data_IF_374366736462
#
_entry.id   IF_374366736462
#
_cell.length_a   1.000
_cell.length_b   1.000
_cell.length_c   1.000
_cell.angle_alpha   90.00
_cell.angle_beta   90.00
_cell.angle_gamma   90.00
#
_symmetry.space_group_name_H-M   'P 1'
#
loop_
_entity.id
_entity.type
_entity.pdbx_description
1 polymer ?
#
# COMPACT_ATOMS: atom_id res chain seq x y z
N UNK A 1 -6.77 -1.62 -15.32
CA UNK A 1 -6.75 -1.69 -16.74
C UNK A 1 -4.92 -1.07 -16.92
N UNK A 2 -4.21 -1.57 -17.80
CA UNK A 2 -2.69 -1.27 -17.98
C UNK A 2 -2.83 0.61 -19.00
N UNK A 3 -2.11 0.73 -18.92
CA UNK A 3 -2.00 2.52 -19.48
C UNK A 3 -1.10 3.11 -18.80
N UNK A 4 -0.82 4.49 -19.56
CA UNK A 4 -0.15 5.53 -18.60
C UNK A 4 0.01 5.77 -17.19
N UNK A 5 1.01 5.05 -16.73
CA UNK A 5 1.30 5.70 -15.71
C UNK A 5 1.95 6.91 -14.81
N UNK A 6 2.10 8.03 -16.07
CA UNK A 6 2.32 9.01 -15.31
C UNK A 6 1.89 10.12 -16.23
N UNK A 7 1.18 11.04 -15.66
CA UNK A 7 0.90 12.60 -16.45
C UNK A 7 1.75 13.51 -16.85
N UNK A 8 2.81 13.16 -17.03
CA UNK A 8 4.19 13.61 -17.59
C UNK A 8 5.06 12.97 -18.46
N UNK A 9 5.25 11.41 -18.21
CA UNK A 9 6.04 10.47 -19.05
C UNK A 9 4.85 9.94 -19.61
N UNK A 10 4.36 9.67 -20.59
CA UNK A 10 3.66 8.95 -21.63
C UNK A 10 4.11 7.38 -22.26
N UNK A 11 5.54 7.53 -21.99
CA UNK A 11 6.25 6.21 -22.29
C UNK A 11 6.53 5.14 -20.60
N UNK A 12 6.27 5.85 -19.75
CA UNK A 12 6.03 4.96 -18.39
C UNK A 12 4.34 4.21 -18.16
N UNK A 13 4.51 3.37 -18.72
CA UNK A 13 3.06 2.58 -19.01
C UNK A 13 3.13 1.28 -18.31
N UNK A 14 2.59 0.60 -17.65
CA UNK A 14 2.45 -1.09 -17.03
C UNK A 14 1.39 -1.15 -17.26
N UNK A 15 1.73 -3.07 -17.04
CA UNK A 15 0.49 -3.95 -17.18
C UNK A 15 0.08 -4.00 -15.39
N UNK A 16 -0.48 -3.48 -15.03
CA UNK A 16 -1.27 -3.11 -13.80
C UNK A 16 -1.53 -4.62 -12.79
N UNK A 17 -1.44 -4.48 -11.72
CA UNK A 17 -1.61 -5.53 -10.90
C UNK A 17 -2.26 -4.86 -9.70
N UNK A 18 -3.74 -5.73 -9.17
CA UNK A 18 -4.80 -4.95 -8.32
C UNK A 18 -4.81 -6.26 -7.06
N UNK A 19 -4.62 -5.43 -5.83
CA UNK A 19 -5.43 -6.13 -4.48
C UNK A 19 -6.68 -5.72 -4.79
N UNK A 20 -7.86 -6.66 -4.58
CA UNK A 20 -9.07 -6.16 -4.29
C UNK A 20 -9.29 -7.59 -3.25
N UNK A 21 -9.62 -6.37 -1.86
CA UNK A 21 -10.03 -7.36 -0.83
C UNK A 21 -11.46 -6.87 -0.02
N UNK A 22 -12.35 -7.63 0.52
CA UNK A 22 -13.67 -7.06 1.29
C UNK A 22 -12.74 -8.03 2.57
N UNK A 23 -13.83 -8.05 3.66
CA UNK A 23 -13.76 -8.74 4.71
C UNK A 23 -14.41 -10.41 4.68
N UNK A 24 -14.46 -10.66 3.24
CA UNK A 24 -14.76 -11.94 2.81
C UNK A 24 -13.41 -12.99 2.08
N UNK A 25 -13.38 -11.99 1.18
CA UNK A 25 -12.48 -12.54 0.00
C UNK A 25 -11.02 -11.50 -0.23
N UNK A 26 -10.14 -12.07 -0.50
CA UNK A 26 -9.08 -11.46 -1.12
C UNK A 26 -8.90 -12.31 -2.47
N UNK A 27 -8.28 -11.25 -3.01
CA UNK A 27 -7.90 -11.61 -4.66
C UNK A 27 -6.40 -10.51 -5.33
N UNK A 28 -6.20 -11.36 -5.97
CA UNK A 28 -4.80 -10.83 -7.13
C UNK A 28 -5.30 -10.56 -8.52
N UNK A 29 -5.84 -9.54 -8.98
CA UNK A 29 -5.90 -9.26 -10.62
C UNK A 29 -4.44 -8.81 -11.33
N UNK A 30 -4.14 -9.51 -12.27
CA UNK A 30 -3.15 -8.87 -12.92
C UNK A 30 -3.63 -8.93 -14.13
N UNK A 31 -3.23 -7.51 -15.15
CA UNK A 31 -3.31 -7.34 -16.47
C UNK A 31 -2.45 -7.55 -17.64
N UNK A 32 -2.72 -8.04 -19.21
CA UNK A 32 -1.55 -8.05 -19.89
C UNK A 32 -2.33 -6.95 -21.05
N UNK A 33 -2.76 -5.75 -21.33
CA UNK A 33 -3.48 -4.99 -22.43
C UNK A 33 -4.84 -5.08 -22.23
N UNK A 34 -5.60 -5.67 -22.63
CA UNK A 34 -7.02 -5.82 -22.45
C UNK A 34 -7.13 -7.51 -22.17
N UNK A 35 -6.42 -8.16 -21.66
CA UNK A 35 -6.33 -9.48 -21.01
C UNK A 35 -6.51 -9.50 -19.58
N UNK A 36 -6.76 -9.99 -18.95
CA UNK A 36 -6.26 -10.54 -17.24
C UNK A 36 -6.34 -11.96 -16.87
N UNK A 37 -5.80 -12.04 -15.44
CA UNK A 37 -6.29 -13.18 -14.97
C UNK A 37 -6.19 -13.04 -13.78
N UNK A 38 -7.22 -13.22 -12.29
CA UNK A 38 -7.32 -13.52 -11.16
C UNK A 38 -6.61 -14.46 -10.40
N UNK A 39 -6.09 -14.52 -9.28
CA UNK A 39 -5.70 -15.57 -8.30
C UNK A 39 -6.68 -14.97 -7.02
N UNK A 40 -7.98 -16.14 -6.20
CA UNK A 40 -8.13 -15.84 -4.97
C UNK A 40 -7.07 -16.38 -4.01
N UNK A 41 -6.83 -15.71 -3.22
CA UNK A 41 -6.18 -15.63 -2.04
C UNK A 41 -7.13 -16.19 -0.24
N UNK A 42 -6.67 -17.53 -0.66
CA UNK A 42 -7.45 -18.35 0.25
C UNK A 42 -7.18 -18.46 1.83
N UNK A 43 -6.09 -18.40 1.80
CA UNK A 43 -4.71 -18.67 3.24
C UNK A 43 -3.49 -17.80 2.88
N UNK A 44 -2.98 -17.76 3.99
CA UNK A 44 -1.29 -17.22 4.24
C UNK A 44 -1.23 -15.66 3.54
N UNK A 45 -0.54 -15.53 2.81
CA UNK A 45 -0.20 -14.07 2.63
C UNK A 45 0.41 -14.08 0.92
N UNK A 46 0.13 -12.70 0.62
CA UNK A 46 0.97 -12.50 -1.24
C UNK A 46 1.08 -11.37 -1.48
N UNK A 47 2.65 -11.41 -1.73
CA UNK A 47 3.30 -10.46 -2.31
C UNK A 47 2.94 -9.75 -3.74
N UNK A 48 3.00 -7.91 -3.94
CA UNK A 48 2.79 -8.36 -5.76
C UNK A 48 3.70 -6.61 -5.71
N UNK A 49 4.27 -6.46 -7.08
CA UNK A 49 4.94 -5.51 -7.29
C UNK A 49 5.15 -5.29 -8.72
N UNK A 50 5.97 -4.52 -9.78
CA UNK A 50 6.34 -4.05 -10.84
C UNK A 50 6.05 -5.21 -11.71
N UNK A 51 5.93 -6.50 -11.41
CA UNK A 51 6.30 -7.75 -11.68
C UNK A 51 5.30 -8.72 -11.92
N UNK A 52 4.72 -9.28 -13.23
CA UNK A 52 3.84 -10.19 -13.08
C UNK A 52 3.71 -11.44 -12.33
N UNK A 53 2.86 -11.85 -11.98
CA UNK A 53 3.59 -12.87 -10.83
C UNK A 53 2.11 -14.12 -10.60
N UNK A 54 0.81 -14.18 -11.41
CA UNK A 54 0.38 -14.75 -11.29
C UNK A 54 0.54 -16.48 -12.19
N UNK A 55 1.13 -17.39 -11.63
CA UNK A 55 1.61 -18.52 -12.61
C UNK A 55 0.19 -19.52 -13.10
N UNK A 56 0.53 -20.43 -12.56
CA UNK A 56 -0.48 -21.43 -12.85
C UNK A 56 -1.74 -21.67 -12.00
N UNK A 57 -1.44 -21.11 -11.02
CA UNK A 57 -3.09 -20.91 -10.41
C UNK A 57 -3.87 -19.66 -10.50
N UNK A 58 -4.75 -19.90 -11.26
CA UNK A 58 -5.47 -18.66 -12.12
C UNK A 58 -7.13 -19.53 -11.84
N UNK A 59 -7.83 -18.86 -11.18
CA UNK A 59 -9.41 -18.91 -10.71
C UNK A 59 -10.19 -18.46 -11.71
N UNK A 60 -9.49 -17.18 -11.66
CA UNK A 60 -10.77 -16.47 -13.28
C UNK A 60 -10.06 -15.87 -13.93
N UNK A 61 -10.13 -15.22 -15.65
CA UNK A 61 -9.44 -14.84 -16.39
C UNK A 61 -10.13 -14.50 -17.55
N UNK A 62 -9.64 -13.44 -18.41
CA UNK A 62 -10.61 -12.58 -19.32
C UNK A 62 -11.09 -13.92 -20.44
N UNK A 63 -12.40 -13.52 -21.44
CA UNK A 63 -12.13 -14.34 -22.60
C UNK A 63 -11.28 -14.72 -23.56
N UNK A 64 -11.32 -15.15 -24.42
CA UNK A 64 -9.91 -15.49 -25.27
C UNK A 64 -8.53 -15.19 -24.84
N UNK A 65 -8.36 -15.42 -23.66
CA UNK A 65 -6.80 -14.72 -23.02
C UNK A 65 -5.87 -15.91 -23.78
N UNK A 66 -6.40 -17.40 -23.58
CA UNK A 66 -5.42 -18.18 -24.23
C UNK A 66 -5.30 -18.62 -25.47
N UNK A 67 -6.20 -17.99 -26.61
CA UNK A 67 -6.02 -18.31 -27.66
C UNK A 67 -4.83 -16.66 -28.53
N UNK A 68 -5.73 -16.05 -27.03
CA UNK A 68 -5.06 -14.71 -27.70
C UNK A 68 -3.12 -14.81 -27.05
N UNK A 69 -3.04 -15.28 -26.80
CA UNK A 69 -1.47 -15.66 -26.37
C UNK A 69 -1.21 -16.89 -27.34
N UNK A 70 -1.17 -17.93 -28.24
CA UNK A 70 -1.28 -18.87 -29.17
C UNK A 70 -1.40 -18.05 -30.54
N UNK A 71 -2.61 -16.96 -30.54
CA UNK A 71 -2.22 -16.21 -31.83
C UNK A 71 -1.10 -14.99 -31.86
N UNK A 72 -0.80 -14.65 -31.01
CA UNK A 72 0.69 -14.19 -30.43
C UNK A 72 1.58 -14.39 -30.71
N UNK A 73 1.87 -16.33 -30.64
CA UNK A 73 3.32 -16.82 -30.89
C UNK A 73 4.05 -16.84 -29.11
N UNK A 74 2.94 -16.34 -28.13
CA UNK A 74 3.26 -16.50 -26.91
C UNK A 74 3.57 -17.56 -25.76
N UNK A 75 2.60 -18.47 -26.35
CA UNK A 75 2.21 -19.51 -26.09
C UNK A 75 2.06 -20.71 -26.91
N UNK A 76 2.58 -22.25 -26.98
CA UNK A 76 2.26 -22.77 -27.81
C UNK A 76 0.55 -23.63 -28.15
N UNK A 77 0.30 -23.72 -26.97
CA UNK A 77 -0.92 -24.28 -26.41
C UNK A 77 -0.82 -25.51 -25.86
N UNK A 78 -0.13 -25.91 -25.72
CA UNK A 78 0.77 -27.09 -24.85
C UNK A 78 1.33 -27.01 -23.25
N UNK A 79 0.94 -27.98 -22.61
CA UNK A 79 1.40 -27.74 -21.15
C UNK A 79 0.51 -26.90 -20.51
N UNK A 80 1.20 -26.40 -19.11
CA UNK A 80 0.29 -25.66 -18.42
C UNK A 80 0.35 -24.21 -18.79
N UNK A 81 -0.83 -23.48 -18.70
CA UNK A 81 -1.04 -22.20 -18.69
C UNK A 81 -0.24 -21.01 -17.73
N UNK A 82 0.88 -20.56 -17.67
CA UNK A 82 1.68 -19.71 -17.01
C UNK A 82 1.30 -18.40 -17.72
N UNK A 83 0.32 -17.36 -16.58
CA UNK A 83 -0.18 -15.99 -16.92
C UNK A 83 1.29 -15.20 -17.10
N UNK A 84 2.07 -15.25 -15.48
CA UNK A 84 3.48 -14.46 -15.45
C UNK A 84 4.39 -14.47 -16.42
N UNK A 85 4.55 -15.83 -16.82
CA UNK A 85 5.96 -16.32 -18.20
C UNK A 85 5.39 -16.07 -19.48
N UNK A 86 3.45 -15.91 -19.58
CA UNK A 86 3.43 -15.96 -20.88
C UNK A 86 3.08 -14.44 -21.32
N UNK A 87 2.90 -13.80 -20.54
CA UNK A 87 2.46 -11.92 -20.77
C UNK A 87 3.70 -11.16 -20.02
N UNK A 88 4.60 -11.96 -19.15
CA UNK A 88 5.42 -11.67 -18.69
C UNK A 88 7.40 -11.31 -19.46
N UNK A 89 8.03 -11.34 -18.99
CA UNK A 89 9.13 -11.34 -18.98
C UNK A 89 9.67 -13.03 -18.08
N UNK A 90 10.20 -13.86 -19.51
CA UNK A 90 10.66 -14.57 -18.79
C UNK A 90 12.03 -14.82 -17.52
N UNK A 91 11.69 -14.97 -16.10
CA UNK A 91 12.30 -14.87 -14.81
C UNK A 91 12.41 -13.36 -14.45
N UNK A 92 11.53 -12.46 -14.99
CA UNK A 92 11.65 -11.15 -14.45
C UNK A 92 10.82 -11.57 -13.04
N UNK A 93 10.28 -12.14 -12.79
CA UNK A 93 9.64 -12.05 -11.16
C UNK A 93 11.15 -12.55 -10.38
N UNK A 94 11.82 -13.28 -10.52
CA UNK A 94 13.41 -13.34 -10.26
C UNK A 94 14.05 -12.22 -10.04
N UNK A 95 14.18 -11.51 -10.87
CA UNK A 95 14.92 -10.46 -11.02
C UNK A 95 14.22 -9.63 -10.40
N UNK A 96 13.01 -9.28 -10.24
CA UNK A 96 12.14 -7.89 -9.40
C UNK A 96 12.12 -7.89 -7.88
N UNK A 97 13.55 -6.93 -7.82
CA UNK A 97 14.16 -6.64 -5.87
C UNK A 97 13.13 -6.74 -4.91
N UNK A 98 12.50 -5.54 -5.02
CA UNK A 98 10.99 -5.18 -4.63
C UNK A 98 10.32 -7.07 -4.09
N UNK A 99 10.28 -7.34 -5.35
CA UNK A 99 8.53 -8.55 -5.13
C UNK A 99 9.83 -9.98 -4.12
N UNK A 100 11.01 -9.96 -4.18
CA UNK A 100 11.77 -10.84 -3.80
C UNK A 100 12.17 -10.60 -2.22
N UNK A 101 12.05 -8.97 -1.94
CA UNK A 101 12.50 -8.89 -0.59
C UNK A 101 10.85 -8.52 0.30
N UNK A 102 9.93 -8.12 -0.35
CA UNK A 102 8.63 -7.88 0.17
C UNK A 102 7.67 -9.75 0.49
N UNK A 103 8.54 -10.64 -0.66
CA UNK A 103 8.26 -11.74 0.06
C UNK A 103 8.65 -12.82 1.21
N UNK A 104 9.89 -12.37 0.93
CA UNK A 104 10.59 -12.68 2.30
C UNK A 104 10.60 -12.20 3.37
N UNK A 105 10.35 -10.74 3.51
CA UNK A 105 9.71 -10.28 4.78
C UNK A 105 8.49 -10.83 5.26
N UNK A 106 6.95 -11.27 4.29
CA UNK A 106 6.28 -11.56 4.60
C UNK A 106 6.65 -12.61 5.22
N UNK A 107 7.16 -13.63 4.34
CA UNK A 107 7.42 -14.74 4.76
C UNK A 107 7.92 -14.86 6.45
N UNK A 108 9.09 -14.22 6.78
CA UNK A 108 9.58 -14.53 7.55
C UNK A 108 8.58 -14.15 9.19
N UNK A 109 8.03 -12.87 8.84
CA UNK A 109 7.11 -12.17 9.74
C UNK A 109 5.69 -13.02 10.13
N UNK A 110 5.31 -13.51 9.39
CA UNK A 110 3.96 -14.57 9.26
C UNK A 110 4.14 -16.05 9.78
N UNK A 111 5.78 -16.97 9.73
CA UNK A 111 5.60 -18.06 10.13
C UNK A 111 5.82 -17.87 11.66
N UNK A 112 5.41 -17.09 12.57
CA UNK A 112 5.00 -16.62 14.18
C UNK A 112 3.65 -16.87 14.34
N UNK A 113 2.67 -16.96 13.17
CA UNK A 113 1.06 -16.60 12.92
C UNK A 113 0.75 -15.66 14.00
N UNK A 114 1.68 -14.29 14.66
CA UNK A 114 2.06 -13.28 15.01
C UNK A 114 1.92 -11.50 14.31
N UNK A 115 1.48 -12.22 12.95
CA UNK A 115 1.32 -10.64 11.79
C UNK A 115 0.06 -9.86 12.42
N UNK A 116 0.60 -8.16 12.53
CA UNK A 116 -0.72 -7.54 13.04
C UNK A 116 0.23 -6.13 12.15
N UNK A 117 -0.67 -4.97 12.02
CA UNK A 117 -0.70 -3.51 11.93
C UNK A 117 0.68 -3.42 11.94
N UNK A 118 1.39 -3.57 12.82
CA UNK A 118 3.48 -3.18 13.26
C UNK A 118 4.10 -3.62 12.19
N UNK A 119 3.13 -5.24 12.26
CA UNK A 119 4.27 -6.07 11.09
C UNK A 119 4.32 -5.83 9.54
N UNK A 120 3.01 -5.33 9.22
CA UNK A 120 3.12 -4.51 7.57
C UNK A 120 3.64 -3.34 7.80
N UNK A 121 3.18 -2.05 8.58
CA UNK A 121 4.25 -1.09 9.12
C UNK A 121 6.02 -1.27 8.70
N UNK A 122 6.05 -2.24 9.31
CA UNK A 122 7.47 -2.58 9.16
C UNK A 122 8.00 -3.00 7.75
N UNK A 123 7.30 -3.86 7.03
CA UNK A 123 7.67 -4.18 5.66
C UNK A 123 7.87 -2.79 4.72
N UNK A 124 6.85 -1.96 5.25
CA UNK A 124 6.43 -0.71 4.32
C UNK A 124 7.45 0.06 4.16
N UNK A 125 8.41 -0.07 5.37
CA UNK A 125 9.25 0.52 5.69
C UNK A 125 10.87 0.76 5.50
N UNK A 126 10.84 -0.90 4.74
CA UNK A 126 12.07 -1.91 4.89
C UNK A 126 12.63 -0.59 3.71
N UNK A 127 14.40 -1.11 3.26
CA UNK A 127 14.93 -0.30 2.57
C UNK A 127 15.22 -0.62 0.74
N UNK A 128 14.98 -2.18 1.08
CA UNK A 128 14.24 -2.71 -0.27
C UNK A 128 13.04 -2.55 -0.64
N UNK A 129 11.85 -1.99 0.02
CA UNK A 129 10.87 -1.80 -0.14
C UNK A 129 10.07 -0.06 -0.69
N UNK A 130 10.49 0.68 0.57
CA UNK A 130 10.57 1.75 0.20
C UNK A 130 11.43 2.29 -0.32
N UNK A 131 10.89 3.66 -1.09
CA UNK A 131 11.73 4.01 -2.55
C UNK A 131 12.05 5.44 -1.65
N UNK A 132 13.22 6.10 -1.40
CA UNK A 132 13.64 7.31 -1.13
C UNK A 132 13.18 8.55 -1.69
N UNK A 133 13.02 9.45 -0.79
CA UNK A 133 13.01 10.44 -1.72
C UNK A 133 14.23 11.40 -2.63
N UNK A 134 15.19 10.61 -2.87
CA UNK A 134 16.15 10.97 -3.60
C UNK A 134 16.11 9.95 -4.86
N UNK A 135 15.16 8.66 -4.74
CA UNK A 135 14.77 8.03 -5.81
C UNK A 135 14.54 8.57 -7.23
N UNK A 136 14.99 7.96 -7.90
CA UNK A 136 14.32 8.04 -9.44
C UNK A 136 12.75 8.09 -9.31
N UNK A 137 12.08 7.04 -8.75
CA UNK A 137 10.47 6.89 -8.14
C UNK A 137 10.01 7.13 -6.59
N UNK A 138 10.34 7.99 -5.79
CA UNK A 138 10.34 8.01 -4.27
C UNK A 138 9.04 7.30 -4.12
N UNK A 139 8.77 6.38 -3.12
CA UNK A 139 7.36 6.55 -2.41
C UNK A 139 6.82 7.18 -1.80
N UNK A 140 5.18 7.82 -2.76
CA UNK A 140 4.86 8.91 -2.53
C UNK A 140 3.50 9.51 -1.32
N UNK A 141 3.49 8.09 -0.90
CA UNK A 141 2.93 7.58 0.17
C UNK A 141 3.07 5.67 0.51
N UNK A 142 2.13 5.37 1.52
CA UNK A 142 2.03 4.28 2.15
C UNK A 142 0.72 4.07 2.25
N UNK A 143 -0.13 3.25 2.42
CA UNK A 143 -1.11 2.40 3.12
C UNK A 143 -0.75 1.66 3.51
N UNK A 144 -1.79 1.05 4.76
CA UNK A 144 -2.20 -0.48 5.22
C UNK A 144 -3.81 -0.44 5.52
N UNK A 145 -4.34 -1.12 5.26
CA UNK A 145 -5.81 -1.31 5.68
C UNK A 145 -5.89 -3.05 6.33
N UNK A 146 -6.67 -2.82 7.33
CA UNK A 146 -7.23 -3.58 8.38
C UNK A 146 -8.76 -3.56 8.36
N UNK A 147 -8.82 -5.18 7.81
CA UNK A 147 -10.36 -5.69 7.18
C UNK A 147 -10.89 -6.93 9.00
N UNK A 148 -11.63 -6.25 9.58
CA UNK A 148 -12.31 -7.10 10.49
C UNK A 148 -12.81 -8.27 9.74
N UNK A 149 -12.88 -9.31 10.79
CA UNK A 149 -13.76 -10.09 9.74
C UNK A 149 -15.26 -10.12 10.08
N UNK A 150 -15.86 -11.04 9.09
CA UNK A 150 -17.71 -10.81 9.13
C UNK A 150 -18.07 -11.21 9.89
N UNK A 151 -19.37 -10.06 10.31
CA UNK A 151 -19.96 -10.73 11.51
C UNK A 151 -19.00 -10.18 13.10
N UNK A 152 -17.75 -9.43 13.08
CA UNK A 152 -17.05 -8.66 14.35
C UNK A 152 -17.89 -7.59 14.20
N UNK A 153 -17.97 -7.35 16.02
CA UNK A 153 -18.45 -5.97 15.52
C UNK A 153 -16.93 -4.59 15.45
N UNK A 154 -15.74 -5.07 15.69
CA UNK A 154 -14.62 -4.53 14.87
C UNK A 154 -14.80 -3.75 13.98
N UNK A 155 -14.24 -2.10 13.59
CA UNK A 155 -14.49 -1.33 12.97
C UNK A 155 -13.28 -1.95 11.81
N UNK A 156 -13.22 -1.07 10.72
CA UNK A 156 -11.92 -1.70 9.94
C UNK A 156 -11.14 -0.32 10.06
N UNK A 157 -9.83 -0.15 9.88
CA UNK A 157 -9.13 0.85 9.96
C UNK A 157 -7.76 1.04 8.83
N UNK A 158 -8.09 2.18 8.51
CA UNK A 158 -6.80 2.42 7.49
C UNK A 158 -5.69 3.11 7.77
N UNK A 159 -4.54 3.14 7.39
CA UNK A 159 -3.24 3.83 8.00
C UNK A 159 -2.74 4.43 6.40
N UNK A 160 -2.48 5.63 7.18
CA UNK A 160 -2.26 6.51 5.68
C UNK A 160 -0.98 7.30 6.18
N UNK A 161 0.39 7.75 5.50
CA UNK A 161 1.42 8.36 5.75
C UNK A 161 1.36 9.68 5.58
N UNK A 162 0.38 10.08 4.07
CA UNK A 162 0.10 10.78 3.95
C UNK A 162 1.64 11.72 3.50
N UNK A 163 2.52 11.15 3.57
CA UNK A 163 4.16 11.93 2.83
C UNK A 163 4.76 10.77 2.18
N UNK A 164 5.77 11.19 1.42
CA UNK A 164 6.63 10.13 1.12
C UNK A 164 7.68 9.60 1.69
N UNK A 165 8.07 8.94 1.19
CA UNK A 165 9.03 7.62 1.97
C UNK A 165 8.69 7.38 3.19
N UNK A 166 8.01 6.18 3.66
CA UNK A 166 7.37 5.52 4.76
C UNK A 166 8.64 5.38 6.14
N UNK A 167 10.21 5.24 6.31
CA UNK A 167 10.65 5.43 6.56
C UNK A 167 10.70 6.26 7.72
N UNK A 168 10.61 7.54 7.23
CA UNK A 168 10.75 8.93 7.55
C UNK A 168 9.41 9.41 7.68
N UNK A 169 7.94 9.04 7.74
CA UNK A 169 6.74 9.13 7.79
C UNK A 169 6.32 8.10 9.58
N UNK A 170 5.36 8.90 9.92
CA UNK A 170 4.31 8.38 10.75
C UNK A 170 3.04 7.66 9.79
N UNK A 171 2.49 6.79 10.12
CA UNK A 171 1.09 6.40 9.28
C UNK A 171 -0.27 6.81 10.48
N UNK A 172 -1.15 7.36 10.16
CA UNK A 172 -1.96 8.17 10.41
C UNK A 172 -3.04 7.49 10.54
N UNK A 173 -4.30 6.74 11.49
CA UNK A 173 -5.63 6.02 10.86
C UNK A 173 -6.19 6.61 10.67
N UNK A 174 -7.39 6.32 10.00
CA UNK A 174 -8.46 6.34 9.67
C UNK A 174 -9.70 5.41 9.29
N UNK A 175 -10.45 5.64 10.42
CA UNK A 175 -11.70 4.64 10.90
C UNK A 175 -12.60 5.74 9.57
N UNK A 176 -13.85 4.39 9.13
CA UNK A 176 -15.19 5.45 8.36
C UNK A 176 -15.83 5.00 9.29
N UNK A 177 -16.31 6.23 9.86
CA UNK A 177 -17.47 6.71 10.49
C UNK A 177 -18.53 7.67 10.18
N UNK A 178 -19.59 7.51 10.81
CA UNK A 178 -20.53 9.08 10.18
C UNK A 178 -19.76 10.04 10.69
N UNK A 179 -19.74 10.96 9.58
CA UNK A 179 -19.07 11.97 9.86
C UNK A 179 -17.80 12.50 9.34
N UNK A 180 -17.38 11.32 9.72
CA UNK A 180 -15.85 11.07 9.27
C UNK A 180 -15.22 12.50 8.78
N UNK A 181 -14.19 13.57 9.21
CA UNK A 181 -13.99 14.45 8.68
C UNK A 181 -12.54 14.20 7.62
N UNK A 182 -12.20 14.55 6.58
CA UNK A 182 -10.68 14.70 5.79
C UNK A 182 -10.18 15.87 6.51
N UNK A 183 -8.68 15.83 6.39
CA UNK A 183 -7.84 16.67 6.84
C UNK A 183 -7.41 17.89 5.65
N UNK A 184 -7.83 18.86 5.76
CA UNK A 184 -7.48 19.80 4.24
C UNK A 184 -5.97 19.99 4.19
N UNK A 185 -5.09 19.54 5.04
CA UNK A 185 -3.69 19.39 5.08
C UNK A 185 -3.16 18.67 4.26
N UNK A 186 -3.54 17.41 3.88
CA UNK A 186 -3.32 16.37 3.22
C UNK A 186 -4.41 16.28 1.51
N UNK A 187 -5.03 17.65 1.52
CA UNK A 187 -5.60 17.54 -0.01
C UNK A 187 -4.33 18.16 -1.12
N UNK A 188 -4.51 17.31 -1.87
CA UNK A 188 -3.40 18.12 -3.08
C UNK A 188 -4.25 19.41 -3.96
N UNK A 189 -3.36 20.13 -3.61
CA UNK A 189 -3.72 21.50 -4.46
C UNK A 189 -4.05 21.23 -6.15
N UNK A 190 -4.70 21.97 -6.89
CA UNK A 190 -4.59 22.76 -8.29
C UNK A 190 -3.67 22.99 -8.70
N UNK A 191 -2.76 22.82 -9.75
CA UNK A 191 -1.58 23.48 -10.69
C UNK A 191 -0.65 22.50 -10.82
N UNK A 192 0.28 23.24 -11.00
CA UNK A 192 1.96 22.12 -11.06
C UNK A 192 2.54 22.12 -9.82
N UNK A 193 2.23 22.88 -8.69
CA UNK A 193 2.94 21.79 -7.59
C UNK A 193 2.04 21.60 -6.72
N UNK A 194 1.85 20.16 -7.03
CA UNK A 194 0.55 19.06 -6.38
C UNK A 194 0.81 18.96 -4.67
N UNK A 195 2.05 19.28 -3.82
CA UNK A 195 2.58 19.32 -2.72
C UNK A 195 1.27 19.46 -1.28
N UNK A 196 0.80 18.80 -0.64
CA UNK A 196 -0.26 19.39 0.08
C UNK A 196 0.69 19.77 1.50
N UNK A 197 -0.13 20.73 1.97
CA UNK A 197 0.68 21.50 3.42
C UNK A 197 1.53 20.30 4.15
N UNK A 198 1.16 19.16 3.96
CA UNK A 198 1.76 18.31 5.45
C UNK A 198 3.33 18.12 4.36
N UNK A 199 2.96 17.75 2.94
CA UNK A 199 3.99 17.09 2.15
C UNK A 199 4.84 18.50 2.15
N UNK A 200 4.31 19.69 1.88
CA UNK A 200 5.51 21.19 1.77
C UNK A 200 6.43 21.11 2.67
N UNK A 201 5.52 20.74 4.10
CA UNK A 201 6.22 21.12 5.61
C UNK A 201 7.11 20.03 6.02
N UNK A 202 7.18 18.70 5.72
CA UNK A 202 7.80 17.70 6.16
C UNK A 202 9.66 17.88 4.73
N UNK A 203 8.40 18.05 3.94
CA UNK A 203 10.01 18.69 2.89
C UNK A 203 11.03 19.64 3.19
N UNK A 204 10.53 20.90 3.82
CA UNK A 204 11.04 22.15 4.01
C UNK A 204 11.81 21.50 5.12
N UNK A 205 11.48 21.08 6.27
CA UNK A 205 12.01 20.58 7.69
C UNK A 205 13.35 19.25 7.15
N UNK A 206 13.20 18.61 6.49
CA UNK A 206 14.10 17.65 5.77
C UNK A 206 15.14 18.43 5.16
N UNK A 207 14.80 19.23 4.35
CA UNK A 207 15.97 19.97 3.63
C UNK A 207 16.78 21.06 4.73
N UNK A 208 15.93 21.84 5.69
CA UNK A 208 16.57 23.04 6.96
C UNK A 208 17.33 21.86 7.89
N UNK A 209 17.02 20.92 8.24
CA UNK A 209 17.57 20.73 9.61
C UNK A 209 18.96 19.54 9.75
N UNK A 210 19.72 19.02 10.92
CA UNK A 210 20.54 18.14 10.84
C UNK A 210 19.80 17.16 11.20
N UNK A 211 21.17 15.90 10.75
CA UNK A 211 21.09 14.53 11.01
C UNK A 211 20.18 14.22 12.26
N UNK A 212 21.10 14.82 13.31
CA UNK A 212 20.24 14.71 14.73
C UNK A 212 18.91 15.34 14.86
N UNK A 213 18.74 16.39 14.99
CA UNK A 213 17.48 16.64 14.49
C UNK A 213 16.19 15.74 14.02
N UNK A 214 16.62 15.38 12.28
CA UNK A 214 16.12 14.40 11.80
C UNK A 214 15.81 13.04 12.80
N UNK A 215 16.98 12.76 13.35
CA UNK A 215 16.53 11.35 13.76
C UNK A 215 16.03 11.18 15.44
N UNK A 216 16.03 13.06 15.62
CA UNK A 216 15.31 13.24 17.13
C UNK A 216 13.35 13.02 16.48
N UNK A 217 13.84 14.00 15.63
CA UNK A 217 12.15 13.78 15.30
C UNK A 217 11.56 12.33 14.61
N UNK A 218 12.40 11.92 13.98
CA UNK A 218 11.82 9.99 13.72
C UNK A 218 11.23 9.23 14.79
N UNK A 219 12.55 9.28 15.88
CA UNK A 219 12.12 9.08 17.14
C UNK A 219 11.46 9.13 18.03
N UNK A 220 10.76 10.53 18.46
CA UNK A 220 9.16 10.82 18.63
C UNK A 220 8.30 10.43 17.78
N UNK A 221 8.49 10.56 16.37
CA UNK A 221 7.03 10.20 15.42
C UNK A 221 6.35 8.99 15.42
N UNK A 222 7.60 7.92 15.80
CA UNK A 222 7.80 6.55 16.20
C UNK A 222 6.97 6.27 17.55
N UNK A 223 7.36 6.76 18.50
CA UNK A 223 7.07 6.70 19.50
C UNK A 223 5.15 7.27 19.77
N UNK A 224 5.02 7.76 19.34
CA UNK A 224 3.63 8.63 18.81
C UNK A 224 2.91 7.38 17.71
N UNK A 225 3.33 7.06 17.27
CA UNK A 225 3.05 6.15 16.54
C UNK A 225 2.26 4.77 16.93
N UNK A 226 3.17 4.50 18.17
CA UNK A 226 3.28 2.97 18.66
C UNK A 226 1.86 3.52 19.72
N UNK A 227 1.71 4.65 20.30
CA UNK A 227 0.45 4.76 21.30
C UNK A 227 -0.42 4.93 20.60
N UNK A 228 -0.62 5.50 19.29
CA UNK A 228 -1.81 5.69 18.46
C UNK A 228 -2.41 4.56 17.83
N UNK A 229 -1.25 3.83 17.72
CA UNK A 229 -1.64 2.08 17.56
C UNK A 229 -2.36 1.05 18.32
N UNK A 230 -2.14 1.81 19.46
CA UNK A 230 -2.45 0.80 20.59
C UNK A 230 -3.91 1.35 21.05
N UNK A 231 -4.24 2.41 21.64
CA UNK A 231 -4.96 3.48 21.74
C UNK A 231 -6.32 3.22 20.63
N UNK A 232 -5.92 3.07 19.27
CA UNK A 232 -6.58 2.45 18.01
C UNK A 232 -6.63 1.05 18.02
N UNK A 233 -6.35 0.16 18.27
CA UNK A 233 -6.78 -1.19 19.02
C UNK A 233 -7.69 -1.52 19.48
N UNK A 234 -7.34 -0.63 20.38
CA UNK A 234 -8.59 -1.07 21.54
C UNK A 234 -9.60 0.03 21.49
N UNK A 235 -9.90 0.92 20.63
CA UNK A 235 -11.05 1.70 20.15
C UNK A 235 -11.58 1.01 19.13
N UNK A 236 -11.14 0.29 18.40
CA UNK A 236 -11.68 -0.69 17.01
C UNK A 236 -12.58 -1.95 17.97
N UNK A 237 -11.53 -2.48 18.39
CA UNK A 237 -12.11 -3.65 19.55
C UNK A 237 -13.38 -3.37 20.34
N UNK A 238 -13.32 -2.08 20.81
CA UNK A 238 -14.87 -1.64 21.52
C UNK A 238 -15.53 -0.96 21.03
N UNK A 239 -15.51 -0.63 19.51
CA UNK A 239 -15.99 0.35 18.61
C UNK A 239 -17.53 -0.17 18.58
N UNK A 240 -18.29 1.20 18.83
CA UNK A 240 -19.53 1.39 18.51
C UNK A 240 -20.04 2.25 17.64
N UNK A 241 -20.77 1.63 16.52
CA UNK A 241 -21.46 1.95 15.43
C UNK A 241 -22.21 3.26 15.25
N UNK A 242 -22.86 3.60 16.22
CA UNK A 242 -23.69 4.82 16.65
C UNK A 242 -22.72 5.60 17.59
N UNK A 243 -21.71 5.30 17.53
CA UNK A 243 -20.73 6.81 18.39
C UNK A 243 -20.46 8.32 17.47
N UNK A 244 -21.30 8.74 17.65
CA UNK A 244 -21.09 10.03 16.66
C UNK A 244 -20.41 11.13 17.39
N UNK A 245 -19.37 10.64 18.64
CA UNK A 245 -18.53 11.59 19.00
C UNK A 245 -17.32 12.29 18.10
N UNK A 246 -16.58 13.52 18.35
CA UNK A 246 -16.00 13.97 17.91
C UNK A 246 -14.98 13.25 17.82
N UNK A 247 -14.22 12.58 18.33
CA UNK A 247 -12.92 11.73 18.76
C UNK A 247 -12.95 11.17 17.32
N UNK A 248 -14.16 10.13 16.95
CA UNK A 248 -13.36 9.10 15.82
C UNK A 248 -13.14 10.21 14.54
N UNK A 249 -14.47 10.75 14.60
CA UNK A 249 -14.47 11.65 13.42
C UNK A 249 -12.86 12.67 13.02
N UNK A 250 -12.78 13.10 13.71
CA UNK A 250 -11.61 13.98 13.67
C UNK A 250 -10.54 13.24 13.91
N UNK A 251 -10.17 12.18 14.12
CA UNK A 251 -9.01 11.48 14.40
C UNK A 251 -7.87 11.80 13.48
N UNK A 252 -8.44 11.44 12.23
CA UNK A 252 -7.24 10.91 10.92
C UNK A 252 -7.18 12.83 11.02
N UNK A 253 -7.40 14.01 10.99
CA UNK A 253 -7.26 15.15 11.11
C UNK A 253 -6.00 15.74 11.92
N UNK A 254 -6.89 14.82 13.73
CA UNK A 254 -5.98 15.54 14.98
C UNK A 254 -4.66 14.43 14.86
N UNK A 255 -4.14 13.30 13.92
CA UNK A 255 -2.89 13.05 13.71
C UNK A 255 -2.19 13.70 12.87
N UNK A 256 -3.13 13.84 11.55
CA UNK A 256 -2.26 14.91 10.91
C UNK A 256 -1.88 16.66 11.16
N UNK A 257 -2.16 17.00 12.49
CA UNK A 257 -2.24 18.40 12.86
C UNK A 257 -0.97 17.81 13.91
N UNK A 258 -1.28 17.11 14.15
CA UNK A 258 0.02 16.49 15.61
C UNK A 258 1.41 16.42 14.76
N UNK A 259 1.18 15.75 13.32
CA UNK A 259 2.30 15.75 13.07
C UNK A 259 2.87 16.79 12.40
N UNK A 260 1.96 17.49 11.74
CA UNK A 260 2.51 19.17 11.38
C UNK A 260 3.43 20.31 12.20
N UNK A 261 2.68 19.74 13.87
CA UNK A 261 3.56 20.35 14.49
C UNK A 261 5.32 20.21 14.95
N UNK A 262 5.81 19.59 14.41
CA UNK A 262 6.91 18.76 14.46
C UNK A 262 7.45 19.68 13.26
N UNK A 263 6.90 20.11 12.49
CA UNK A 263 7.63 20.78 10.99
C UNK A 263 7.25 22.25 11.28
N UNK A 264 7.13 23.04 12.38
CA UNK A 264 7.34 24.37 12.07
C UNK A 264 8.51 25.17 12.08
#
# INVERSE_FOLDING_TARGET
QGGPCSDSDPSLTYHNSFLIVDNHDAWVLETAGKYWAAERIESGFRNISNCLSISTKIDLMSDGLKEAAVKNGLWSGNGEFNFANVFGNEGEIKVCGRYQAGLSLLKNLTESHQFDVNSMLHILRDDQICRGIHDSFPTQASQVSVLSSPGSNRAHCHWFTCTPDARVSAFKPFIFVKNVKQSQKTCSPAGSDRKHVLYARKEKFYKQCSKEEKEKMRKTLREMEATCIEEVEDTLDNFDANDESLQLSELFNDTVEAELRFYK
#
